data_IF_006577612296
#
_entry.id   IF_006577612296
#
_cell.length_a   1.000
_cell.length_b   1.000
_cell.length_c   1.000
_cell.angle_alpha   90.00
_cell.angle_beta   90.00
_cell.angle_gamma   90.00
#
_symmetry.space_group_name_H-M   'P 1'
#
loop_
_entity.id
_entity.type
_entity.pdbx_description
1 polymer ?
#
# COMPACT_ATOMS: atom_id res chain seq x y z
N UNK A 1 7.32 -18.09 -3.79
CA UNK A 1 5.95 -17.46 -3.12
C UNK A 1 4.79 -16.65 -3.42
N UNK A 2 3.78 -17.06 -3.33
CA UNK A 2 2.51 -16.47 -4.16
C UNK A 2 1.93 -15.24 -3.55
N UNK A 3 1.70 -13.98 -4.80
CA UNK A 3 0.91 -12.62 -3.72
C UNK A 3 -0.49 -12.64 -4.35
N UNK A 4 -1.11 -13.44 -3.83
CA UNK A 4 -2.65 -13.90 -4.45
C UNK A 4 -3.65 -13.24 -3.09
N UNK A 5 -2.95 -13.35 -2.15
CA UNK A 5 -3.73 -12.41 -1.04
C UNK A 5 -3.19 -11.40 -0.48
N UNK A 6 -3.83 -10.38 -0.16
CA UNK A 6 -3.45 -8.98 0.10
C UNK A 6 -3.12 -8.86 1.42
N UNK A 7 -1.81 -8.81 1.59
CA UNK A 7 -1.71 -8.84 3.16
C UNK A 7 -1.65 -7.19 3.83
N UNK A 8 -2.32 -7.56 4.78
CA UNK A 8 -2.96 -5.51 5.82
C UNK A 8 -1.90 -6.29 6.86
N UNK A 9 -1.85 -4.68 7.65
CA UNK A 9 -0.70 -4.57 7.96
C UNK A 9 -1.95 -3.36 9.59
N UNK A 10 -2.02 -3.38 10.59
CA UNK A 10 -2.48 -2.95 11.80
C UNK A 10 -1.73 -1.10 11.88
N UNK A 11 -2.62 -0.07 11.85
CA UNK A 11 -1.67 0.66 11.82
C UNK A 11 -2.07 1.37 13.29
N UNK A 12 -2.10 0.92 14.30
CA UNK A 12 -2.25 1.65 15.65
C UNK A 12 -3.67 2.24 15.70
N UNK A 13 -3.48 3.56 16.71
CA UNK A 13 -4.05 4.58 16.56
C UNK A 13 -4.89 4.87 15.41
N UNK A 14 -4.03 4.97 14.45
CA UNK A 14 -4.89 5.46 13.07
C UNK A 14 -5.93 5.24 12.48
N UNK A 15 -6.89 5.57 12.36
CA UNK A 15 -8.38 5.00 11.68
C UNK A 15 -8.06 4.98 10.33
N UNK A 16 -7.57 4.12 9.84
CA UNK A 16 -7.21 3.32 8.39
C UNK A 16 -7.34 1.91 8.68
N UNK A 17 -7.40 1.86 7.28
CA UNK A 17 -7.12 -0.27 6.95
C UNK A 17 -5.85 0.08 5.99
N UNK A 18 -4.83 -0.71 5.88
CA UNK A 18 -3.98 -0.29 5.08
C UNK A 18 -3.34 -2.11 4.65
N UNK A 19 -3.43 -2.14 3.41
CA UNK A 19 -3.00 -3.30 2.81
C UNK A 19 -2.34 -3.36 1.54
N UNK A 20 -1.38 -4.23 1.14
CA UNK A 20 -0.87 -4.64 0.37
C UNK A 20 -0.97 -5.44 -0.95
N UNK A 21 -1.33 -5.16 -1.95
CA UNK A 21 -1.53 -6.09 -2.84
C UNK A 21 -0.36 -6.66 -3.81
N UNK A 22 0.29 -7.68 -4.03
CA UNK A 22 1.49 -7.87 -4.91
C UNK A 22 1.19 -8.73 -5.70
N UNK A 23 -0.52 -8.50 -6.32
CA UNK A 23 -0.54 -8.69 -7.29
C UNK A 23 -2.17 -8.51 -7.86
N UNK A 24 -2.22 -8.15 -9.60
CA UNK A 24 -3.19 -8.05 -9.76
C UNK A 24 -4.65 -8.98 -9.12
N UNK A 25 -4.33 -10.44 -9.53
CA UNK A 25 -4.97 -10.96 -8.58
C UNK A 25 -5.74 -10.96 -7.42
N UNK A 26 -5.00 -10.39 -6.28
CA UNK A 26 -4.68 -10.12 -4.99
C UNK A 26 -5.70 -8.82 -5.19
N UNK A 27 -5.49 -8.37 -5.62
CA UNK A 27 -6.21 -6.53 -5.89
C UNK A 27 -7.68 -6.51 -6.10
N UNK A 28 -7.85 -7.53 -6.81
CA UNK A 28 -9.14 -7.84 -7.68
C UNK A 28 -10.53 -8.65 -6.61
N UNK A 29 -9.59 -9.53 -5.96
CA UNK A 29 -9.97 -10.46 -4.83
C UNK A 29 -10.74 -9.63 -3.69
N UNK A 30 -10.06 -8.42 -3.37
CA UNK A 30 -9.84 -7.71 -2.25
C UNK A 30 -11.06 -6.07 -2.83
N UNK A 31 -11.15 -5.88 -3.73
CA UNK A 31 -12.01 -5.01 -3.99
C UNK A 31 -13.29 -5.48 -4.46
N UNK A 32 -13.37 -6.73 -4.87
CA UNK A 32 -14.63 -7.87 -4.67
C UNK A 32 -15.37 -7.76 -3.55
N UNK A 33 -14.15 -7.98 -2.35
CA UNK A 33 -14.75 -8.50 -1.11
C UNK A 33 -14.84 -7.27 -0.30
N UNK A 34 -14.99 -6.21 -0.86
CA UNK A 34 -15.06 -4.90 0.14
C UNK A 34 -16.01 -4.39 -0.83
N UNK A 35 -16.82 -4.84 -1.78
CA UNK A 35 -17.88 -4.42 -2.84
C UNK A 35 -17.90 -3.24 -3.24
N UNK A 36 -16.56 -2.97 -3.47
CA UNK A 36 -16.04 -1.34 -4.50
C UNK A 36 -16.53 -1.30 -5.96
N UNK A 37 -17.68 -0.38 -6.50
CA UNK A 37 -18.06 -0.53 -7.37
C UNK A 37 -17.03 0.54 -8.38
N UNK A 38 -16.98 0.35 -9.28
CA UNK A 38 -15.92 1.50 -10.44
C UNK A 38 -14.84 1.64 -9.58
N UNK A 39 -14.23 0.32 -9.36
CA UNK A 39 -12.77 0.55 -8.98
C UNK A 39 -11.87 0.53 -10.01
N UNK A 40 -10.76 1.73 -9.68
CA UNK A 40 -9.77 1.80 -10.39
C UNK A 40 -8.96 0.46 -10.85
N UNK A 41 -7.87 1.06 -11.90
CA UNK A 41 -6.78 -0.36 -12.00
C UNK A 41 -6.27 -0.66 -11.44
N UNK A 42 -5.47 -2.05 -10.96
CA UNK A 42 -4.33 -2.32 -10.50
C UNK A 42 -3.33 -1.13 -9.85
N UNK A 43 -2.73 -0.92 -11.15
CA UNK A 43 -1.63 0.13 -11.40
C UNK A 43 -2.12 1.14 -12.44
N UNK A 44 -2.13 2.20 -11.74
CA UNK A 44 -2.44 3.49 -13.20
C UNK A 44 -1.08 3.49 -14.08
N UNK A 45 -2.03 3.91 -15.37
CA UNK A 45 -0.70 3.87 -16.67
C UNK A 45 0.11 4.75 -16.67
N UNK A 46 1.10 3.61 -16.88
CA UNK A 46 3.00 4.08 -16.19
C UNK A 46 3.40 4.49 -15.14
N UNK A 47 2.57 4.13 -14.01
CA UNK A 47 3.02 4.27 -12.61
C UNK A 47 3.81 2.78 -12.40
N UNK A 48 4.43 2.45 -11.68
CA UNK A 48 5.32 1.19 -10.97
C UNK A 48 4.89 0.79 -10.38
N UNK A 49 4.43 1.67 -9.00
CA UNK A 49 3.06 1.36 -8.18
C UNK A 49 2.49 2.50 -7.91
N UNK A 50 0.86 1.99 -7.26
CA UNK A 50 -0.10 2.87 -6.94
C UNK A 50 -0.98 2.58 -5.59
N UNK A 51 -1.16 3.70 -5.30
CA UNK A 51 -1.73 3.28 -3.94
C UNK A 51 -3.10 3.87 -4.29
N UNK A 52 -4.24 3.01 -3.76
CA UNK A 52 -5.20 3.55 -3.86
C UNK A 52 -5.95 3.85 -2.39
N UNK A 53 -6.93 4.70 -2.83
CA UNK A 53 -7.85 4.97 -1.05
C UNK A 53 -8.93 5.28 -1.60
N UNK A 54 -9.63 4.38 -0.79
CA UNK A 54 -10.97 3.97 -1.27
C UNK A 54 -11.96 4.05 0.39
N UNK A 55 -13.15 4.23 -0.15
CA UNK A 55 -13.72 4.69 0.95
C UNK A 55 -15.26 4.24 0.57
N UNK A 56 -16.13 3.43 1.83
CA UNK A 56 -17.29 3.06 1.23
C UNK A 56 -18.28 3.33 2.90
N UNK A 57 -18.02 4.51 3.12
CA UNK A 57 -18.89 4.94 4.46
C UNK A 57 -18.06 4.95 5.65
N UNK A 58 -16.74 4.07 5.38
CA UNK A 58 -16.77 3.97 7.23
C UNK A 58 -15.05 4.44 7.19
N UNK A 59 -14.18 4.12 7.91
CA UNK A 59 -12.27 4.30 7.75
C UNK A 59 -11.71 3.65 6.37
N UNK A 60 -10.93 4.65 5.73
CA UNK A 60 -10.62 4.84 4.53
C UNK A 60 -10.17 3.11 4.57
N UNK A 61 -9.98 2.57 3.07
CA UNK A 61 -9.18 1.66 3.32
C UNK A 61 -7.96 2.00 1.77
N UNK A 62 -6.44 1.96 2.72
CA UNK A 62 -5.16 2.28 1.65
C UNK A 62 -4.68 1.09 0.99
N UNK A 63 -4.94 0.45 0.15
CA UNK A 63 -4.08 -0.21 -0.59
C UNK A 63 -2.88 0.33 -1.88
N UNK A 64 -1.89 -0.63 -1.23
CA UNK A 64 -0.58 0.17 -1.91
C UNK A 64 -0.59 -1.33 -3.15
N UNK A 65 -0.56 -1.05 -4.45
CA UNK A 65 -0.57 -2.12 -5.39
C UNK A 65 1.35 -1.93 -6.29
N UNK A 66 1.17 -3.35 -6.22
CA UNK A 66 2.82 -3.36 -6.63
C UNK A 66 2.78 -4.99 -7.60
N UNK A 67 3.00 -5.15 -8.46
CA UNK A 67 3.01 -6.32 -8.83
C UNK A 67 4.68 -6.67 -8.52
N UNK A 68 4.29 -7.61 -7.67
CA UNK A 68 5.97 -8.30 -7.26
C UNK A 68 6.63 -8.65 -8.57
N UNK A 69 6.33 -9.72 -8.91
CA UNK A 69 7.08 -10.71 -10.09
C UNK A 69 7.11 -9.71 -11.12
N UNK A 70 6.52 -8.66 -12.10
CA UNK A 70 6.92 -7.94 -12.98
C UNK A 70 7.64 -6.92 -12.29
N UNK A 71 7.75 -6.61 -11.71
CA UNK A 71 8.93 -5.23 -10.74
C UNK A 71 9.65 -5.97 -10.65
N UNK A 72 10.13 -7.51 -10.20
CA UNK A 72 11.70 -7.80 -10.24
C UNK A 72 11.95 -8.49 -11.78
N UNK A 73 11.23 -7.98 -12.72
CA UNK A 73 12.15 -8.61 -14.11
C UNK A 73 12.07 -7.07 -14.69
N UNK A 74 11.61 -6.00 -14.15
CA UNK A 74 11.78 -5.01 -14.91
C UNK A 74 13.06 -3.91 -14.13
N UNK A 75 12.94 -3.74 -13.10
CA UNK A 75 13.58 -2.66 -12.08
C UNK A 75 14.55 -3.53 -11.26
N UNK A 76 15.44 -2.71 -10.87
CA UNK A 76 16.30 -3.43 -9.82
C UNK A 76 15.69 -3.06 -8.62
N UNK A 77 16.73 -3.58 -7.54
CA UNK A 77 16.06 -3.43 -6.28
C UNK A 77 15.84 -2.08 -5.92
N UNK A 78 17.20 -1.02 -6.46
CA UNK A 78 17.04 0.09 -5.43
C UNK A 78 15.80 0.89 -6.57
N UNK A 79 15.25 0.81 -7.60
CA UNK A 79 14.24 1.05 -8.13
C UNK A 79 13.11 0.78 -7.79
N UNK A 80 12.62 -0.62 -7.22
CA UNK A 80 11.87 -1.26 -6.46
C UNK A 80 11.81 -0.78 -5.22
N UNK A 81 12.45 -0.26 -4.10
CA UNK A 81 12.70 0.08 -2.91
C UNK A 81 12.42 1.47 -3.26
N UNK A 82 12.90 2.50 -4.37
CA UNK A 82 12.62 3.47 -4.68
C UNK A 82 10.54 4.05 -4.76
N UNK A 83 10.41 2.75 -5.08
CA UNK A 83 8.81 2.76 -5.45
C UNK A 83 7.80 2.65 -4.54
N UNK A 84 8.79 1.43 -3.58
CA UNK A 84 7.92 1.36 -2.23
C UNK A 84 8.05 2.49 -1.32
N UNK A 85 8.88 3.43 -0.98
CA UNK A 85 9.64 4.35 -0.55
C UNK A 85 8.42 5.65 -0.93
N UNK A 86 7.81 6.12 -2.19
CA UNK A 86 7.27 6.72 -2.31
C UNK A 86 5.90 6.67 -2.34
N UNK A 87 5.85 5.44 -2.22
CA UNK A 87 3.90 5.07 -1.94
C UNK A 87 4.02 5.25 0.04
N UNK A 88 5.01 4.49 0.31
CA UNK A 88 4.67 5.09 1.68
C UNK A 88 4.66 6.07 2.45
N UNK A 89 5.43 7.26 1.62
CA UNK A 89 5.29 8.62 2.11
C UNK A 89 3.81 9.03 1.73
N UNK A 90 2.99 8.27 0.33
CA UNK A 90 1.67 8.56 0.22
C UNK A 90 0.68 8.51 1.51
N UNK A 91 0.82 6.96 1.54
CA UNK A 91 0.42 6.54 3.13
C UNK A 91 0.68 7.33 4.12
N UNK A 92 1.84 7.54 4.35
CA UNK A 92 1.77 8.62 5.69
C UNK A 92 1.25 9.86 5.81
N UNK A 93 0.99 10.58 4.31
CA UNK A 93 0.22 11.75 4.51
C UNK A 93 -1.16 11.28 4.19
N UNK A 94 -1.79 10.07 3.87
CA UNK A 94 -3.51 9.82 4.09
C UNK A 94 -3.44 9.58 5.64
N UNK A 95 -2.73 9.27 6.19
CA UNK A 95 -2.52 8.66 7.77
C UNK A 95 -2.64 10.05 8.55
N UNK A 96 -1.76 11.08 8.33
CA UNK A 96 -1.95 12.02 8.73
C UNK A 96 -3.61 13.22 8.26
N UNK A 97 -3.38 13.28 7.40
CA UNK A 97 -5.21 13.73 6.88
C UNK A 97 -5.97 13.25 7.61
N UNK A 98 -6.10 12.22 8.33
CA UNK A 98 -7.14 11.57 8.46
C UNK A 98 -7.51 11.64 10.15
N UNK A 99 -6.22 12.49 10.93
CA UNK A 99 -6.04 12.50 12.00
C UNK A 99 -6.21 14.14 12.45
N UNK A 100 -6.37 13.59 13.81
CA UNK A 100 -5.79 15.41 14.06
C UNK A 100 -4.86 15.59 15.28
N UNK A 101 -3.69 15.50 14.36
CA UNK A 101 -2.03 15.03 14.94
C UNK A 101 -1.47 16.26 15.57
N UNK A 102 -1.08 16.50 17.23
CA UNK A 102 -0.31 16.99 17.38
C UNK A 102 1.09 17.42 16.40
N UNK A 103 1.82 16.71 16.65
CA UNK A 103 3.20 16.05 16.20
C UNK A 103 3.25 15.39 14.95
N UNK A 104 3.04 16.28 13.69
CA UNK A 104 2.72 15.52 12.20
C UNK A 104 3.72 14.93 11.90
N UNK A 105 4.71 15.54 11.97
CA UNK A 105 6.18 14.96 11.79
C UNK A 105 7.31 13.80 12.08
N UNK A 106 6.82 13.61 13.45
CA UNK A 106 7.07 12.23 14.00
C UNK A 106 6.04 11.32 13.45
N UNK A 107 5.05 11.56 13.63
CA UNK A 107 3.43 10.73 13.08
C UNK A 107 3.96 9.68 11.42
N UNK A 108 4.25 11.48 10.38
CA UNK A 108 4.79 10.90 9.49
C UNK A 108 5.79 10.01 9.00
N UNK A 109 6.41 10.51 9.85
CA UNK A 109 8.24 9.16 9.88
C UNK A 109 7.84 7.93 10.06
N UNK A 110 7.01 8.13 11.11
CA UNK A 110 6.96 6.39 12.05
C UNK A 110 6.46 5.32 10.92
N UNK A 111 5.01 6.81 10.15
CA UNK A 111 4.31 5.55 9.52
C UNK A 111 5.11 5.38 7.98
N UNK A 112 5.99 6.15 7.65
CA UNK A 112 6.51 6.01 6.66
C UNK A 112 7.93 4.60 6.70
N UNK A 113 8.03 4.30 7.85
CA UNK A 113 9.68 3.76 8.20
C UNK A 113 8.45 2.50 8.29
N UNK A 114 7.19 2.19 8.74
CA UNK A 114 6.46 1.10 9.60
C UNK A 114 5.99 0.21 8.35
N UNK A 115 5.62 1.41 7.48
CA UNK A 115 4.82 1.22 6.12
C UNK A 115 5.98 0.48 4.94
N UNK A 116 7.06 1.28 4.77
CA UNK A 116 7.91 1.27 4.00
C UNK A 116 8.48 -0.73 4.22
N UNK A 117 8.64 -0.68 5.65
CA UNK A 117 9.37 -1.91 6.06
C UNK A 117 8.65 -3.09 6.05
N UNK A 118 7.03 -2.89 6.15
CA UNK A 118 6.21 -3.95 6.03
C UNK A 118 5.87 -4.51 4.30
N UNK A 119 6.25 -3.64 3.13
CA UNK A 119 6.02 -3.72 1.53
C UNK A 119 6.94 -4.02 1.56
N UNK A 120 8.26 -3.48 1.92
CA UNK A 120 9.81 -4.61 1.72
C UNK A 120 10.00 -5.78 1.88
N UNK A 121 9.35 -5.75 3.22
CA UNK A 121 9.55 -7.12 3.49
C UNK A 121 8.60 -8.28 2.79
N UNK A 122 7.63 -8.24 2.86
CA UNK A 122 5.89 -8.44 1.13
C UNK A 122 7.39 -8.80 0.13
N UNK A 123 7.99 -8.20 -0.14
CA UNK A 123 8.59 -8.34 -1.27
C UNK A 123 9.84 -9.00 -1.25
N UNK A 124 10.32 -8.67 -0.12
CA UNK A 124 11.71 -9.29 -0.10
C UNK A 124 12.01 -10.54 0.88
N UNK A 125 11.08 -10.65 1.75
CA UNK A 125 11.65 -11.39 2.63
C UNK A 125 11.06 -12.55 2.94
N UNK A 126 10.77 -13.12 1.83
CA UNK A 126 10.42 -14.64 1.91
C UNK A 126 11.30 -15.29 1.68
N UNK A 127 11.78 -16.20 2.87
CA UNK A 127 12.56 -16.81 2.91
C UNK A 127 12.13 -18.18 2.96
#
# INVERSE_FOLDING_TARGET
MSHNKTQWLAMGPVNVYFGCCGSEKAYRKSIKKMEVENSPEFISCGAGATLHTLSSGGAPTLLMCLDVESAKKQYTRIQIDALIAHEAAHVAQRCVDEMVAHDERELFAYIVQHSFGFVANLVWGDK
#
